data_IF_569945418420
#
_entry.id   IF_569945418420
#
_cell.length_a   1.000
_cell.length_b   1.000
_cell.length_c   1.000
_cell.angle_alpha   90.00
_cell.angle_beta   90.00
_cell.angle_gamma   90.00
#
_symmetry.space_group_name_H-M   'P 1'
#
loop_
_entity.id
_entity.type
_entity.pdbx_description
1 polymer ?
#
# COMPACT_ATOMS: atom_id res chain seq x y z
N UNK A 1 -14.77 41.43 -33.63
CA UNK A 1 -13.74 40.06 -34.59
C UNK A 1 -12.00 40.12 -33.35
N UNK A 2 -11.57 41.18 -33.01
CA UNK A 2 -10.41 41.18 -32.43
C UNK A 2 -10.36 40.73 -30.92
N UNK A 3 -11.63 41.06 -30.18
CA UNK A 3 -12.19 40.25 -28.73
C UNK A 3 -12.28 38.58 -28.56
N UNK A 4 -13.24 38.16 -30.23
CA UNK A 4 -13.58 36.99 -29.86
C UNK A 4 -11.93 36.10 -30.17
N UNK A 5 -11.24 36.53 -31.05
CA UNK A 5 -9.92 36.07 -31.41
C UNK A 5 -9.20 36.01 -30.41
N UNK A 6 -8.53 36.80 -29.49
CA UNK A 6 -8.34 37.23 -28.13
C UNK A 6 -8.84 36.18 -26.89
N UNK A 7 -10.20 35.92 -26.58
CA UNK A 7 -10.36 35.37 -26.38
C UNK A 7 -10.54 33.53 -26.92
N UNK A 8 -10.41 33.59 -27.64
CA UNK A 8 -10.37 31.63 -28.40
C UNK A 8 -8.75 31.61 -28.33
N UNK A 9 -7.35 32.34 -28.55
CA UNK A 9 -6.25 32.58 -28.31
C UNK A 9 -5.71 31.82 -26.74
N UNK A 10 -7.00 32.72 -25.76
CA UNK A 10 -6.82 32.06 -24.38
C UNK A 10 -6.56 31.53 -23.94
N UNK A 11 -7.98 30.70 -24.56
CA UNK A 11 -8.77 29.50 -24.45
C UNK A 11 -7.78 28.30 -24.21
N UNK A 12 -7.41 28.69 -25.89
CA UNK A 12 -6.21 27.49 -26.23
C UNK A 12 -4.98 27.58 -25.85
N UNK A 13 -4.60 28.61 -25.10
CA UNK A 13 -3.72 28.79 -23.40
C UNK A 13 -3.59 28.38 -22.24
N UNK A 14 -4.93 28.11 -21.91
CA UNK A 14 -5.02 27.68 -20.67
C UNK A 14 -4.11 26.26 -20.54
N UNK A 15 -3.53 25.81 -19.56
CA UNK A 15 -3.06 24.62 -19.34
C UNK A 15 -4.19 24.06 -18.66
N UNK A 16 -3.87 22.64 -19.72
CA UNK A 16 -4.81 21.43 -19.21
C UNK A 16 -4.36 20.68 -17.64
N UNK A 17 -4.64 21.90 -16.94
CA UNK A 17 -4.20 22.04 -15.38
C UNK A 17 -5.04 20.34 -15.02
N UNK A 18 -6.08 19.88 -15.44
CA UNK A 18 -6.49 18.46 -14.67
C UNK A 18 -5.43 17.10 -15.33
N UNK A 19 -5.43 17.19 -16.30
CA UNK A 19 -5.13 15.80 -16.84
C UNK A 19 -3.56 15.05 -16.73
N UNK A 20 -2.70 15.88 -16.17
CA UNK A 20 -1.31 15.37 -15.05
C UNK A 20 -1.30 14.30 -14.14
N UNK A 21 -2.33 14.96 -12.92
CA UNK A 21 -2.65 13.98 -11.94
C UNK A 21 -3.28 12.94 -12.23
N UNK A 22 -4.80 12.48 -13.15
CA UNK A 22 -5.29 11.87 -13.64
C UNK A 22 -4.10 10.46 -14.06
N UNK A 23 -3.73 11.41 -15.21
CA UNK A 23 -2.65 10.14 -16.00
C UNK A 23 -1.46 9.41 -15.26
N UNK A 24 -0.76 10.26 -13.87
CA UNK A 24 0.24 9.48 -13.31
C UNK A 24 -0.78 8.87 -12.35
N UNK A 25 -1.91 8.83 -11.81
CA UNK A 25 -2.48 7.85 -11.20
C UNK A 25 -3.11 6.72 -12.11
N UNK A 26 -3.12 7.14 -13.35
CA UNK A 26 -3.82 5.41 -14.46
C UNK A 26 -2.48 4.99 -14.47
N UNK A 27 -1.11 5.63 -14.27
CA UNK A 27 0.26 4.90 -14.60
C UNK A 27 0.32 4.29 -13.42
N UNK A 28 0.47 4.69 -12.35
CA UNK A 28 0.17 4.16 -11.00
C UNK A 28 -0.20 2.95 -10.28
N UNK A 29 -1.58 3.10 -11.28
CA UNK A 29 -2.73 1.78 -10.89
C UNK A 29 -2.13 0.58 -11.73
N UNK A 30 -1.85 0.71 -13.10
CA UNK A 30 -1.46 0.11 -14.25
C UNK A 30 0.02 -0.39 -13.58
N UNK A 31 0.84 0.33 -12.76
CA UNK A 31 1.95 -0.85 -12.31
C UNK A 31 1.48 -1.57 -11.48
N UNK A 32 0.79 -1.59 -10.49
CA UNK A 32 0.25 -2.28 -9.55
C UNK A 32 0.12 -3.85 -10.21
N UNK A 33 -1.33 -3.46 -11.02
CA UNK A 33 -1.65 -4.82 -11.79
C UNK A 33 -0.29 -5.26 -13.00
N UNK A 34 0.57 -4.71 -13.60
CA UNK A 34 1.47 -5.44 -13.92
C UNK A 34 2.23 -6.29 -13.24
N UNK A 35 3.23 -5.66 -12.51
CA UNK A 35 4.25 -6.10 -11.11
C UNK A 35 3.25 -7.98 -10.73
N UNK A 36 1.75 -7.40 -10.05
CA UNK A 36 1.42 -8.29 -9.33
C UNK A 36 0.55 -9.51 -10.65
N UNK A 37 0.65 -9.01 -11.64
CA UNK A 37 0.15 -10.38 -13.05
C UNK A 37 1.20 -10.86 -13.04
N UNK A 38 2.95 -10.16 -13.42
CA UNK A 38 3.74 -11.08 -13.62
C UNK A 38 4.46 -12.08 -12.65
N UNK A 39 4.21 -11.20 -11.21
CA UNK A 39 4.23 -11.89 -10.07
C UNK A 39 6.18 -11.47 -10.24
N UNK A 40 6.64 -10.46 -11.00
CA UNK A 40 7.90 -9.72 -10.60
C UNK A 40 8.16 -8.48 -11.01
N UNK A 41 9.62 -8.20 -10.97
CA UNK A 41 9.70 -6.78 -11.31
C UNK A 41 10.09 -7.17 -13.01
N UNK A 42 9.66 -7.63 -13.85
CA UNK A 42 10.26 -7.63 -14.71
C UNK A 42 9.70 -6.92 -15.97
N UNK A 43 8.32 -6.28 -15.38
CA UNK A 43 7.99 -5.34 -16.51
C UNK A 43 8.67 -4.09 -16.75
N UNK A 44 8.11 -4.09 -18.31
CA UNK A 44 8.56 -2.74 -18.79
C UNK A 44 7.38 -1.74 -18.67
N UNK A 45 8.54 -0.14 -18.79
CA UNK A 45 7.56 0.64 -18.90
C UNK A 45 6.59 0.86 -19.77
N UNK A 46 6.28 0.09 -20.91
CA UNK A 46 6.38 -0.13 -22.21
C UNK A 46 4.83 -0.76 -22.07
N UNK A 47 4.94 -1.85 -21.32
CA UNK A 47 3.54 -2.81 -20.71
C UNK A 47 2.48 -1.75 -19.59
N UNK A 48 3.63 -1.04 -18.90
CA UNK A 48 2.53 -0.28 -17.57
C UNK A 48 2.02 0.69 -18.92
N UNK A 49 2.74 1.51 -19.65
CA UNK A 49 2.02 2.31 -20.72
C UNK A 49 0.83 1.57 -21.26
N UNK A 50 0.72 0.76 -22.01
CA UNK A 50 0.08 0.55 -22.64
C UNK A 50 -1.53 0.26 -21.61
N UNK A 51 -0.94 -0.29 -20.84
CA UNK A 51 -1.87 -0.92 -19.79
C UNK A 51 -2.50 0.58 -19.18
N UNK A 52 -2.11 1.84 -18.95
CA UNK A 52 -3.13 2.81 -18.76
C UNK A 52 -3.17 3.18 -19.87
N UNK A 53 -3.17 3.12 -21.16
CA UNK A 53 -3.95 3.99 -22.20
C UNK A 53 -3.19 5.23 -22.55
N UNK A 54 -1.58 4.86 -22.65
CA UNK A 54 -0.49 6.17 -22.98
C UNK A 54 0.62 5.12 -23.97
N UNK A 55 1.31 6.33 -24.28
CA UNK A 55 2.59 6.36 -25.12
C UNK A 55 3.70 5.56 -23.96
N UNK A 56 4.60 4.81 -24.29
CA UNK A 56 5.97 4.94 -23.54
C UNK A 56 6.55 6.16 -23.34
N UNK A 57 6.46 7.27 -24.54
CA UNK A 57 7.07 7.97 -24.05
C UNK A 57 6.64 9.57 -22.79
N UNK A 58 5.12 9.33 -22.57
CA UNK A 58 4.78 10.38 -21.86
C UNK A 58 4.73 9.80 -20.63
N UNK A 59 4.93 7.83 -20.19
CA UNK A 59 4.79 7.54 -19.39
C UNK A 59 6.61 7.76 -18.48
N UNK A 60 7.74 7.70 -19.32
CA UNK A 60 8.69 8.44 -19.41
C UNK A 60 8.57 9.75 -18.63
N UNK A 61 8.28 10.43 -19.44
CA UNK A 61 7.63 12.01 -18.92
C UNK A 61 7.61 12.33 -17.78
N UNK A 62 6.73 11.38 -17.09
CA UNK A 62 5.59 11.64 -15.65
C UNK A 62 6.73 11.15 -14.85
N UNK A 63 7.84 9.90 -14.94
CA UNK A 63 8.04 9.59 -13.83
C UNK A 63 9.55 9.18 -14.16
N UNK A 64 10.04 9.17 -14.87
CA UNK A 64 11.57 9.26 -15.51
C UNK A 64 11.85 7.27 -15.68
N UNK A 65 11.53 6.46 -15.06
CA UNK A 65 11.91 4.81 -15.41
C UNK A 65 10.89 4.32 -14.29
N UNK A 66 10.95 2.67 -14.39
CA UNK A 66 10.18 1.58 -14.11
C UNK A 66 10.34 1.73 -12.74
N UNK A 67 11.44 2.16 -11.83
CA UNK A 67 11.75 2.14 -10.24
C UNK A 67 10.52 3.20 -9.53
N UNK A 68 10.96 4.02 -10.25
CA UNK A 68 10.38 5.62 -10.13
C UNK A 68 8.84 5.24 -10.05
N UNK A 69 8.32 4.48 -10.75
CA UNK A 69 6.73 4.45 -11.21
C UNK A 69 6.25 3.04 -9.87
N UNK A 70 6.76 2.23 -9.76
CA UNK A 70 6.97 1.46 -8.83
C UNK A 70 6.93 2.09 -7.27
N UNK A 71 7.89 2.62 -6.95
CA UNK A 71 8.19 3.43 -5.84
C UNK A 71 6.71 4.44 -5.31
N UNK A 72 6.19 5.26 -6.78
CA UNK A 72 4.44 5.63 -6.75
C UNK A 72 3.79 5.13 -6.24
N UNK A 73 3.36 3.98 -6.85
CA UNK A 73 2.83 2.58 -6.89
C UNK A 73 2.76 2.25 -5.57
N UNK A 74 3.68 2.25 -4.72
CA UNK A 74 3.58 1.08 -3.26
C UNK A 74 3.48 2.61 -2.27
N UNK A 75 3.97 3.88 -2.88
CA UNK A 75 3.51 5.22 -2.03
C UNK A 75 1.95 4.81 -1.85
N UNK A 76 1.78 4.80 -3.15
CA UNK A 76 -0.20 4.68 -3.53
C UNK A 76 -1.10 4.15 -2.65
N UNK A 77 -0.01 2.39 -2.29
CA UNK A 77 -1.13 1.65 -1.66
C UNK A 77 -0.72 1.69 -0.55
N UNK A 78 0.06 2.61 0.18
CA UNK A 78 0.38 2.88 1.74
C UNK A 78 -0.33 4.21 1.99
N UNK A 79 -0.33 4.82 1.12
CA UNK A 79 -1.68 6.23 1.73
C UNK A 79 -2.93 5.68 1.83
N UNK A 80 -3.40 4.50 0.66
CA UNK A 80 -4.22 3.94 1.03
C UNK A 80 -4.86 3.32 2.37
N UNK A 81 -3.91 2.42 2.79
CA UNK A 81 -3.60 1.52 3.72
C UNK A 81 -4.03 2.19 4.74
N UNK A 82 -2.56 3.82 5.06
CA UNK A 82 -2.99 4.36 6.41
C UNK A 82 -4.32 5.47 6.22
N UNK A 83 -4.65 5.84 5.17
CA UNK A 83 -6.38 6.78 5.43
C UNK A 83 -7.57 5.24 6.16
N UNK A 84 -7.51 4.35 5.79
CA UNK A 84 -8.11 2.79 6.39
C UNK A 84 -7.89 2.93 7.50
N UNK A 85 -6.74 2.93 7.70
CA UNK A 85 -6.12 1.81 9.53
C UNK A 85 -6.71 3.93 10.30
N UNK A 86 -6.17 5.17 9.81
CA UNK A 86 -7.21 6.01 10.36
C UNK A 86 -8.60 6.36 10.59
N UNK A 87 -9.21 5.85 9.40
CA UNK A 87 -10.66 5.60 9.46
C UNK A 87 -11.02 5.16 10.47
N UNK A 88 -10.76 3.85 10.67
CA UNK A 88 -11.08 2.53 11.43
C UNK A 88 -10.87 2.83 13.16
N UNK A 89 -9.35 3.38 13.29
CA UNK A 89 -8.99 4.30 14.30
C UNK A 89 -9.83 5.05 14.93
N UNK A 90 -10.46 6.11 14.59
CA UNK A 90 -11.65 6.73 14.62
C UNK A 90 -12.79 6.62 15.22
N UNK A 91 -12.74 5.21 15.16
CA UNK A 91 -14.45 4.75 15.39
C UNK A 91 -14.04 3.77 16.46
N UNK A 92 -12.97 3.47 16.66
CA UNK A 92 -12.18 2.23 17.63
C UNK A 92 -12.38 3.12 18.89
N UNK A 93 -13.01 2.30 19.88
CA UNK A 93 -13.07 3.38 21.55
C UNK A 93 -12.11 2.58 22.51
N UNK A 94 -11.77 1.56 22.61
CA UNK A 94 -11.78 0.77 23.43
C UNK A 94 -9.95 0.19 22.50
N UNK A 95 -8.85 0.07 23.88
CA UNK A 95 -7.93 -0.74 22.92
C UNK A 95 -8.00 -2.26 22.31
N UNK A 96 -8.52 -3.04 22.47
CA UNK A 96 -9.20 -4.18 21.73
C UNK A 96 -9.69 -4.00 20.14
N UNK A 97 -10.92 -2.55 19.86
CA UNK A 97 -11.44 -2.29 19.39
C UNK A 97 -10.59 -1.50 18.19
N UNK A 98 -9.21 -1.17 19.29
CA UNK A 98 -8.15 -0.53 18.05
C UNK A 98 -7.18 -1.52 17.30
N UNK A 99 -7.30 -2.26 17.93
CA UNK A 99 -6.15 -3.83 17.91
C UNK A 99 -6.93 -4.29 16.23
N UNK A 100 -8.19 -4.66 16.40
CA UNK A 100 -8.91 -5.43 15.69
C UNK A 100 -9.21 -4.97 14.73
N UNK A 101 -9.26 -3.19 14.75
CA UNK A 101 -9.28 -2.18 13.68
C UNK A 101 -8.00 -2.23 12.83
N UNK A 102 -6.84 -2.32 13.37
CA UNK A 102 -5.54 -2.27 12.71
C UNK A 102 -5.41 -3.59 11.93
N UNK A 103 -5.70 -4.61 12.81
CA UNK A 103 -5.69 -6.82 11.98
C UNK A 103 -6.64 -5.92 10.58
N UNK A 104 -7.79 -5.63 10.91
CA UNK A 104 -8.81 -5.61 9.83
C UNK A 104 -8.00 -5.15 8.51
N UNK A 105 -8.27 -3.84 9.12
CA UNK A 105 -7.41 -2.95 7.98
C UNK A 105 -6.18 -2.88 7.07
N UNK A 106 -5.59 -3.97 7.38
CA UNK A 106 -4.22 -4.68 7.00
C UNK A 106 -4.47 -5.53 5.83
N UNK A 107 -6.05 -6.15 6.51
CA UNK A 107 -6.64 -7.14 5.22
C UNK A 107 -7.70 -6.87 4.28
N UNK A 108 -7.94 -5.54 4.37
CA UNK A 108 -8.86 -5.03 3.82
C UNK A 108 -8.88 -5.18 2.12
N UNK A 109 -10.21 -5.40 1.21
CA UNK A 109 -9.85 -5.54 -0.19
C UNK A 109 -9.53 -4.61 -0.92
N UNK A 110 -9.15 -3.20 -0.50
CA UNK A 110 -7.87 -2.89 -0.91
C UNK A 110 -6.32 -2.91 -1.38
N UNK A 111 -6.22 -3.32 -0.03
CA UNK A 111 -5.01 -3.66 0.40
C UNK A 111 -4.85 -5.36 0.10
N UNK A 112 -5.52 -6.10 0.51
CA UNK A 112 -5.60 -7.62 0.42
C UNK A 112 -6.24 -8.09 -1.15
N UNK A 113 -5.50 -7.74 -2.30
CA UNK A 113 -5.91 -8.35 -3.39
C UNK A 113 -4.53 -8.98 -3.97
N UNK A 114 -4.65 -10.40 -5.00
CA UNK A 114 -3.88 -10.50 -5.50
C UNK A 114 -2.62 -10.04 -6.13
N UNK A 115 -3.35 -8.90 -6.79
CA UNK A 115 -1.99 -7.40 -7.47
C UNK A 115 -1.40 -7.34 -6.59
N UNK A 116 -1.54 -6.66 -5.72
CA UNK A 116 -1.66 -6.20 -4.58
C UNK A 116 -0.49 -6.50 -3.67
N UNK A 117 -0.98 -7.91 -3.14
CA UNK A 117 -0.14 -8.99 -2.43
C UNK A 117 1.18 -9.00 -2.88
N UNK A 118 1.40 -9.17 -4.43
CA UNK A 118 2.02 -9.91 -5.43
C UNK A 118 3.41 -8.34 -5.43
N UNK A 119 2.61 -7.21 -5.53
CA UNK A 119 3.46 -5.97 -4.95
C UNK A 119 4.29 -5.85 -3.89
N UNK A 120 3.03 -6.17 -3.04
CA UNK A 120 4.23 -6.42 -1.44
C UNK A 120 5.40 -6.94 -1.51
N UNK A 121 5.35 -8.35 -2.05
CA UNK A 121 6.22 -9.23 -2.09
C UNK A 121 7.62 -8.44 -2.72
N UNK A 122 7.42 -7.90 -4.24
CA UNK A 122 8.27 -7.44 -4.88
C UNK A 122 8.68 -6.43 -4.30
N UNK A 123 7.91 -5.33 -3.79
CA UNK A 123 8.44 -4.18 -2.73
C UNK A 123 9.47 -4.41 -1.38
N UNK A 124 9.54 -5.47 -1.14
CA UNK A 124 10.32 -6.32 0.00
C UNK A 124 11.53 -6.48 -0.15
N UNK A 125 11.49 -7.57 -2.07
CA UNK A 125 12.82 -7.63 -2.69
C UNK A 125 13.32 -6.19 -2.40
N UNK A 126 12.59 -5.15 -3.89
CA UNK A 126 13.47 -3.55 -4.07
C UNK A 126 13.74 -3.42 -3.17
N UNK A 127 13.31 -3.70 -1.97
CA UNK A 127 13.97 -2.63 -0.69
C UNK A 127 14.75 -2.73 -0.19
N UNK A 128 15.31 -4.38 -0.75
CA UNK A 128 17.08 -4.92 -0.17
C UNK A 128 18.15 -4.04 -1.02
N UNK A 129 18.12 -3.70 -2.29
CA UNK A 129 18.72 -2.75 -3.19
C UNK A 129 18.87 -1.10 -3.49
N UNK A 130 16.99 -1.06 -3.68
CA UNK A 130 17.32 0.36 -3.63
C UNK A 130 16.60 1.34 -1.86
N UNK A 131 17.60 2.23 -1.94
CA UNK A 131 17.53 3.23 -1.03
C UNK A 131 16.21 3.52 -0.24
N UNK A 132 15.90 4.19 -1.55
CA UNK A 132 14.50 4.80 -1.61
C UNK A 132 12.87 4.08 -0.98
N UNK A 133 13.53 2.65 -1.48
CA UNK A 133 12.56 1.43 -1.16
C UNK A 133 12.15 1.38 0.22
N UNK A 134 14.02 1.26 0.62
CA UNK A 134 13.96 0.87 2.24
C UNK A 134 13.89 1.91 2.95
N UNK A 135 14.01 3.15 2.78
CA UNK A 135 13.32 4.21 3.71
C UNK A 135 11.77 4.01 3.54
N UNK A 136 10.61 3.93 2.46
CA UNK A 136 9.62 3.84 2.56
C UNK A 136 9.12 2.73 3.43
N UNK A 137 9.79 1.65 3.08
CA UNK A 137 9.09 0.18 4.03
C UNK A 137 9.75 0.63 5.45
N UNK A 138 10.27 1.59 5.86
CA UNK A 138 11.01 1.41 6.91
C UNK A 138 9.58 2.65 7.52
N UNK A 139 9.39 3.27 6.95
CA UNK A 139 8.13 4.24 7.51
C UNK A 139 6.67 3.42 7.56
N UNK A 140 6.66 2.54 6.55
CA UNK A 140 5.50 2.02 7.05
C UNK A 140 5.64 1.29 8.39
N UNK A 141 6.47 0.41 8.90
CA UNK A 141 6.79 -0.78 9.76
C UNK A 141 7.02 0.47 11.02
N UNK A 142 7.40 1.49 10.93
CA UNK A 142 7.48 2.29 12.47
C UNK A 142 5.96 2.58 12.64
N UNK A 143 5.57 3.22 11.65
CA UNK A 143 3.96 2.96 11.96
C UNK A 143 3.00 2.82 12.30
N UNK A 144 3.13 1.37 11.51
CA UNK A 144 2.29 -0.12 12.16
C UNK A 144 2.69 -0.45 13.69
N UNK A 145 3.83 -0.57 13.53
CA UNK A 145 4.46 -0.49 15.34
C UNK A 145 4.00 0.44 15.84
N UNK A 146 3.93 1.50 15.86
CA UNK A 146 3.43 2.62 16.81
C UNK A 146 2.10 2.40 17.39
N UNK A 147 1.11 2.51 16.05
CA UNK A 147 -0.23 2.14 16.42
C UNK A 147 -0.28 0.99 17.38
N UNK A 148 0.14 -0.20 17.10
CA UNK A 148 0.42 -1.59 17.99
C UNK A 148 0.60 -1.29 19.03
N UNK A 149 1.75 -0.95 19.25
CA UNK A 149 2.09 -0.73 21.07
C UNK A 149 1.31 0.23 21.09
N UNK A 150 0.85 1.55 20.82
CA UNK A 150 -0.04 2.29 21.55
C UNK A 150 -1.43 1.66 22.22
N UNK A 151 -1.90 0.23 21.38
CA UNK A 151 -3.23 0.02 21.58
C UNK A 151 -2.89 -1.22 22.19
N UNK A 152 -1.70 -1.64 22.83
CA UNK A 152 -1.19 -3.01 23.53
C UNK A 152 -1.22 -2.85 24.82
N UNK A 153 -0.58 -1.36 25.24
CA UNK A 153 0.28 -0.75 26.14
C UNK A 153 -0.81 -0.75 27.25
N UNK A 154 -1.86 -0.87 26.94
CA UNK A 154 -3.14 -0.98 27.81
C UNK A 154 -3.62 -2.61 28.26
N UNK A 155 -3.12 -3.24 27.74
CA UNK A 155 -3.47 -4.64 27.84
C UNK A 155 -2.56 -5.48 28.60
N UNK A 156 -1.33 -5.15 28.00
CA UNK A 156 0.10 -5.83 28.35
C UNK A 156 1.19 -5.01 28.81
N UNK A 157 1.09 -3.63 29.46
CA UNK A 157 1.84 -3.14 29.45
C UNK A 157 3.59 -3.48 28.86
N UNK A 158 4.37 -3.37 29.57
CA UNK A 158 5.55 -3.56 29.13
C UNK A 158 5.99 -4.35 27.94
N UNK A 159 5.30 -5.72 27.80
CA UNK A 159 4.98 -6.59 26.46
C UNK A 159 4.60 -6.11 25.39
N UNK A 160 3.84 -4.83 25.42
CA UNK A 160 3.51 -3.86 24.11
C UNK A 160 4.67 -3.83 23.23
N UNK A 161 5.60 -3.79 23.34
CA UNK A 161 6.40 -3.85 22.39
C UNK A 161 7.21 -4.78 21.23
N UNK A 162 7.55 -6.16 21.83
CA UNK A 162 7.55 -7.58 21.85
C UNK A 162 6.46 -8.51 21.27
N UNK A 163 5.25 -7.73 21.44
CA UNK A 163 4.02 -8.10 20.43
C UNK A 163 3.76 -7.67 19.46
N UNK A 164 3.97 -6.05 19.70
CA UNK A 164 4.17 -5.60 18.31
C UNK A 164 4.64 -6.00 17.53
N UNK A 165 5.80 -6.05 17.88
CA UNK A 165 6.98 -6.56 17.08
C UNK A 165 6.57 -8.04 16.06
N UNK A 166 6.00 -8.63 17.03
CA UNK A 166 5.67 -10.00 16.48
C UNK A 166 4.34 -9.78 16.05
N UNK A 167 3.39 -9.44 15.74
CA UNK A 167 2.10 -9.10 14.60
C UNK A 167 2.58 -8.56 13.73
N UNK A 168 3.52 -7.08 13.64
CA UNK A 168 4.19 -6.75 12.09
C UNK A 168 4.72 -8.10 11.70
N UNK A 169 5.13 -8.96 12.39
CA UNK A 169 6.26 -10.10 11.62
C UNK A 169 5.22 -10.90 11.06
N UNK A 170 4.30 -11.37 12.10
CA UNK A 170 3.01 -12.23 11.37
C UNK A 170 2.16 -11.71 10.40
N UNK A 171 1.66 -10.52 10.34
CA UNK A 171 1.25 -9.79 9.05
C UNK A 171 2.05 -10.05 7.92
N UNK A 172 3.31 -9.39 8.50
CA UNK A 172 4.30 -10.05 6.92
C UNK A 172 4.13 -10.87 6.38
N UNK A 173 4.33 -12.34 7.14
CA UNK A 173 4.30 -13.63 7.08
C UNK A 173 2.94 -14.03 6.22
N UNK A 174 1.78 -13.65 6.40
CA UNK A 174 0.56 -13.76 6.22
C UNK A 174 0.47 -12.88 4.52
N UNK A 175 1.10 -12.17 4.52
CA UNK A 175 1.22 -11.35 2.82
C UNK A 175 2.27 -12.61 1.97
N UNK A 176 3.31 -12.71 2.77
CA UNK A 176 3.99 -13.79 1.67
C UNK A 176 3.81 -15.22 1.82
N UNK A 177 2.81 -15.40 2.67
CA UNK A 177 2.01 -16.81 2.42
C UNK A 177 0.87 -16.96 1.47
N UNK A 178 0.46 -15.70 1.16
CA UNK A 178 -1.14 -15.61 0.30
C UNK A 178 -0.43 -14.98 -1.12
N UNK A 179 0.64 -14.03 -1.06
CA UNK A 179 1.49 -14.36 -2.35
C UNK A 179 2.30 -15.45 -3.10
N UNK A 180 1.88 -16.39 -2.21
CA UNK A 180 2.65 -18.19 -2.78
C UNK A 180 1.88 -18.80 -2.81
N UNK A 181 0.79 -18.68 -2.18
CA UNK A 181 -0.26 -19.88 -3.01
C UNK A 181 -0.97 -19.81 -3.75
N UNK A 182 -2.16 -20.58 -4.17
CA UNK A 182 -3.27 -20.56 -5.81
C UNK A 182 -4.42 -20.03 -5.04
N UNK A 183 -4.59 -19.46 -5.93
CA UNK A 183 -6.62 -18.79 -5.51
C UNK A 183 -6.23 -17.38 -5.03
N UNK A 184 -7.19 -16.70 -4.93
CA UNK A 184 -7.31 -15.59 -4.22
C UNK A 184 -6.76 -15.51 -2.49
N UNK A 185 -6.47 -13.95 -2.33
CA UNK A 185 -5.97 -13.75 -1.02
C UNK A 185 -7.38 -14.20 0.12
N UNK A 186 -7.10 -15.30 0.94
CA UNK A 186 -7.96 -14.69 1.61
C UNK A 186 -7.95 -14.05 3.19
N UNK A 187 -8.88 -13.11 3.13
CA UNK A 187 -8.91 -11.94 4.18
C UNK A 187 -9.13 -12.85 5.75
N UNK A 188 -10.79 -13.69 5.59
CA UNK A 188 -10.88 -13.75 6.79
C UNK A 188 -9.94 -14.71 7.58
N UNK A 189 -9.62 -15.49 7.06
CA UNK A 189 -8.24 -16.63 7.62
C UNK A 189 -7.35 -16.02 8.03
N UNK A 190 -6.74 -14.80 7.51
CA UNK A 190 -5.98 -13.88 7.58
C UNK A 190 -6.48 -13.34 9.02
N UNK A 191 -7.14 -12.30 9.10
CA UNK A 191 -7.58 -12.09 10.30
C UNK A 191 -7.70 -12.89 11.16
N UNK A 192 -8.15 -13.95 11.21
CA UNK A 192 -8.18 -15.15 12.38
C UNK A 192 -7.31 -15.85 12.74
N UNK A 193 -6.29 -15.76 12.18
CA UNK A 193 -4.58 -16.01 12.34
C UNK A 193 -4.19 -15.50 13.29
N UNK A 194 -4.58 -13.87 13.20
CA UNK A 194 -3.65 -12.81 13.82
C UNK A 194 -4.24 -12.76 15.01
N UNK A 195 -5.83 -12.99 14.71
CA UNK A 195 -6.83 -12.90 15.90
C UNK A 195 -6.46 -13.82 17.10
N UNK A 196 -6.46 -15.68 16.50
CA UNK A 196 -6.22 -16.13 17.70
C UNK A 196 -4.37 -15.89 18.30
N UNK A 197 -3.74 -15.99 17.77
CA UNK A 197 -2.39 -15.10 17.90
C UNK A 197 -2.56 -14.11 19.06
N UNK A 198 -3.29 -13.28 18.83
CA UNK A 198 -3.42 -12.24 19.73
C UNK A 198 -4.07 -12.62 21.33
N UNK A 199 -5.35 -13.33 20.81
CA UNK A 199 -5.77 -14.01 22.21
C UNK A 199 -4.83 -14.82 23.07
N UNK A 200 -4.02 -15.62 22.41
CA UNK A 200 -3.30 -16.98 23.24
C UNK A 200 -2.06 -15.64 24.16
N UNK A 201 -1.54 -14.82 23.24
CA UNK A 201 -0.72 -14.23 23.79
C UNK A 201 -0.90 -12.73 25.19
N UNK A 202 -2.32 -12.54 24.90
CA UNK A 202 -3.15 -11.75 26.27
C UNK A 202 -3.77 -12.30 27.25
N UNK A 203 -3.89 -13.56 27.45
CA UNK A 203 -4.34 -14.25 27.93
C UNK A 203 -3.09 -15.44 28.76
N UNK A 204 -1.92 -15.04 28.58
CA UNK A 204 -0.97 -15.26 29.13
C UNK A 204 -0.30 -14.18 30.36
N UNK A 205 -0.79 -13.79 30.72
CA UNK A 205 -0.76 -12.78 31.99
C UNK A 205 -0.49 -13.70 33.41
N UNK A 206 0.16 -14.26 34.20
CA UNK A 206 0.65 -14.97 35.49
C UNK A 206 -0.29 -13.73 36.25
#
# INVERSE_FOLDING_TARGET
RARQVWQAEKARKMPKLGMEPIRKAALVKATIVEIGRVGSLDVTVGQIARRAGMSTALAHHYFGGKEAMFLAAMRHVLTLYGAEVRGALATARTPEARLDAILVSSFAPTNFRREVVGAWLNFYVLAQSAPQARRLLGIYQRRLRSNLVHSLRPIVGDRAGVLADGLGALIDGVYLREALKDGPPDAAAAVSTLRAFLAAQVQVVP
#
